data_IF_428574215871
#
_entry.id   IF_428574215871
#
_cell.length_a   1.000
_cell.length_b   1.000
_cell.length_c   1.000
_cell.angle_alpha   90.00
_cell.angle_beta   90.00
_cell.angle_gamma   90.00
#
_symmetry.space_group_name_H-M   'P 1'
#
loop_
_entity.id
_entity.type
_entity.pdbx_description
1 polymer ?
#
# COMPACT_ATOMS: atom_id res chain seq x y z
N UNK A 1 -10.98 13.19 9.90
CA UNK A 1 -11.10 12.48 8.96
C UNK A 1 -9.34 12.54 8.11
N UNK A 2 -9.46 13.83 7.70
CA UNK A 2 -8.04 13.94 6.58
C UNK A 2 -7.06 14.48 7.18
N UNK A 3 -6.93 15.03 8.33
CA UNK A 3 -5.84 14.80 9.67
C UNK A 3 -4.98 13.58 9.97
N UNK A 4 -5.98 12.84 9.94
CA UNK A 4 -5.46 11.26 10.52
C UNK A 4 -5.23 10.44 9.21
N UNK A 5 -5.61 10.81 8.04
CA UNK A 5 -4.67 10.15 6.51
C UNK A 5 -3.82 10.79 6.43
N UNK A 6 -3.28 12.03 6.38
CA UNK A 6 -2.15 12.58 6.48
C UNK A 6 -0.80 12.35 7.59
N UNK A 7 -1.24 12.22 8.71
CA UNK A 7 -0.83 11.53 9.89
C UNK A 7 -0.16 9.69 9.52
N UNK A 8 -1.07 9.11 9.32
CA UNK A 8 -0.92 7.56 8.47
C UNK A 8 0.23 7.79 7.27
N UNK A 9 -0.17 8.71 6.57
CA UNK A 9 0.70 8.63 5.28
C UNK A 9 2.34 8.91 5.61
N UNK A 10 2.15 10.19 7.01
CA UNK A 10 3.66 10.64 7.09
C UNK A 10 4.10 9.46 7.88
N UNK A 11 3.45 8.42 8.95
CA UNK A 11 4.02 7.42 9.68
C UNK A 11 4.35 6.30 8.82
N UNK A 12 3.99 5.99 7.42
CA UNK A 12 3.89 5.13 6.77
C UNK A 12 4.78 4.87 5.62
N UNK A 13 6.15 5.51 5.99
CA UNK A 13 6.77 5.78 4.44
C UNK A 13 7.42 4.25 4.03
N UNK A 14 7.02 3.13 4.38
CA UNK A 14 6.99 1.72 3.44
C UNK A 14 5.74 1.18 3.81
N UNK A 15 5.45 0.07 3.42
CA UNK A 15 4.79 -1.37 3.88
C UNK A 15 5.02 -1.93 5.63
N UNK A 16 6.37 -2.27 5.78
CA UNK A 16 6.21 -2.35 7.36
C UNK A 16 6.10 -1.17 8.12
N UNK A 17 6.18 0.35 8.24
CA UNK A 17 5.66 0.61 8.61
C UNK A 17 4.36 1.34 9.03
N UNK A 18 3.32 1.10 7.48
CA UNK A 18 2.12 1.13 7.44
C UNK A 18 1.21 -0.46 7.82
N UNK A 19 1.90 -1.46 8.09
CA UNK A 19 1.29 -2.80 8.28
C UNK A 19 1.41 -2.21 10.26
N UNK A 20 2.67 -2.20 10.75
CA UNK A 20 3.08 -1.64 11.60
C UNK A 20 1.57 -0.87 12.77
N UNK A 21 1.46 0.32 11.49
CA UNK A 21 0.59 1.44 11.96
C UNK A 21 -1.00 1.12 11.80
N UNK A 22 -0.72 0.18 10.84
CA UNK A 22 -2.98 -0.80 10.75
C UNK A 22 -2.66 -1.41 12.01
N UNK A 23 -1.66 -2.48 12.70
CA UNK A 23 -1.86 -3.27 13.52
C UNK A 23 -2.66 -2.41 15.05
N UNK A 24 -1.04 -0.85 15.17
CA UNK A 24 -1.67 -0.40 16.62
C UNK A 24 -2.92 0.28 16.53
N UNK A 25 -3.19 0.65 15.53
CA UNK A 25 -4.59 1.45 15.44
C UNK A 25 -5.94 -0.04 15.83
N UNK A 26 -5.34 -1.33 15.22
CA UNK A 26 -6.89 -2.49 15.55
C UNK A 26 -6.36 -3.27 16.61
N UNK A 27 -5.57 -2.97 17.24
CA UNK A 27 -4.81 -3.37 18.60
C UNK A 27 -5.52 -2.27 19.50
N UNK A 28 -5.68 -0.87 19.56
CA UNK A 28 -6.50 0.20 20.05
C UNK A 28 -8.09 -0.23 19.95
N UNK A 29 -8.62 -0.73 18.88
CA UNK A 29 -9.84 -1.02 18.50
C UNK A 29 -10.28 -2.24 18.83
N UNK A 30 -9.39 -3.44 20.12
CA UNK A 30 -10.00 -4.54 20.48
C UNK A 30 -9.64 -5.76 19.57
N UNK A 31 -9.24 -5.10 18.31
CA UNK A 31 -8.42 -6.69 17.47
C UNK A 31 -7.40 -6.84 18.15
N UNK A 32 -7.56 -8.80 18.10
CA UNK A 32 -6.40 -9.24 18.61
C UNK A 32 -5.60 -10.16 17.65
N UNK A 33 -4.74 -10.08 17.82
CA UNK A 33 -3.22 -10.80 16.94
C UNK A 33 -3.44 -11.84 16.97
N UNK A 34 -3.39 -12.66 16.26
CA UNK A 34 -3.37 -14.23 16.23
C UNK A 34 -2.16 -14.57 15.18
N UNK A 35 -0.61 -15.47 15.74
CA UNK A 35 0.00 -16.43 15.38
C UNK A 35 -0.16 -17.54 14.40
N UNK A 36 0.06 -17.46 12.92
CA UNK A 36 -1.09 -18.18 12.28
C UNK A 36 0.04 -19.53 12.05
N UNK A 37 1.16 -19.61 12.85
CA UNK A 37 1.58 -21.09 13.35
C UNK A 37 0.90 -21.63 13.96
N UNK A 38 -0.38 -21.22 14.95
CA UNK A 38 -1.21 -21.94 15.94
C UNK A 38 -2.36 -22.05 15.46
N UNK A 39 -2.98 -22.82 16.01
CA UNK A 39 -4.18 -23.26 15.70
C UNK A 39 -5.13 -22.37 16.04
N UNK A 40 -6.36 -21.87 15.01
CA UNK A 40 -7.11 -20.39 15.29
C UNK A 40 -8.13 -20.99 16.26
N UNK A 41 -8.49 -21.98 16.84
CA UNK A 41 -9.35 -22.60 18.13
C UNK A 41 -10.97 -22.05 17.65
N UNK A 42 -11.92 -22.09 18.39
CA UNK A 42 -13.08 -22.03 18.17
C UNK A 42 -13.29 -20.48 17.72
N UNK A 43 -13.62 -19.82 16.88
CA UNK A 43 -14.15 -18.13 16.34
C UNK A 43 -15.79 -18.46 16.82
N UNK A 44 -15.81 -17.15 17.53
CA UNK A 44 -17.27 -16.91 17.48
C UNK A 44 -17.71 -15.31 17.16
N UNK A 45 -19.11 -15.46 16.95
CA UNK A 45 -19.97 -14.42 16.32
C UNK A 45 -18.91 -12.60 16.93
N UNK A 46 -19.12 -11.78 16.59
CA UNK A 46 -18.36 -10.61 17.08
C UNK A 46 -16.68 -10.21 17.41
N UNK A 47 -16.16 -11.93 17.39
CA UNK A 47 -14.62 -12.25 17.57
C UNK A 47 -13.99 -10.98 16.62
N UNK A 48 -13.16 -10.04 16.82
CA UNK A 48 -12.35 -9.55 16.17
C UNK A 48 -10.99 -9.74 16.26
N UNK A 49 -10.09 -10.20 15.68
CA UNK A 49 -8.97 -10.29 15.17
C UNK A 49 -8.30 -10.66 13.97
N UNK A 50 -6.44 -9.94 13.99
CA UNK A 50 -5.97 -9.99 12.50
C UNK A 50 -4.49 -11.09 12.64
N UNK A 51 -4.57 -10.98 11.37
CA UNK A 51 -3.06 -12.16 11.28
C UNK A 51 -1.78 -11.23 9.98
N UNK A 52 -0.73 -10.99 10.41
CA UNK A 52 -0.41 -10.73 9.42
C UNK A 52 1.08 -11.68 8.58
N UNK A 53 1.49 -11.31 7.55
CA UNK A 53 2.47 -12.52 7.18
C UNK A 53 3.70 -11.40 6.73
N UNK A 54 4.48 -11.65 7.19
CA UNK A 54 5.98 -11.28 7.11
C UNK A 54 6.28 -9.73 7.49
N UNK A 55 4.96 -9.38 8.56
CA UNK A 55 5.17 -8.47 8.89
C UNK A 55 4.78 -6.92 7.94
N UNK A 56 4.87 -7.51 6.26
CA UNK A 56 4.21 -6.32 5.24
C UNK A 56 3.01 -6.72 4.43
N UNK A 57 2.01 -7.37 5.09
CA UNK A 57 0.81 -7.71 4.95
C UNK A 57 -0.16 -7.97 5.78
N UNK A 58 -1.21 -7.71 6.17
CA UNK A 58 -2.22 -7.66 7.12
C UNK A 58 -3.49 -8.01 6.78
N UNK A 59 -4.08 -8.76 7.67
CA UNK A 59 -5.60 -9.55 6.99
C UNK A 59 -6.26 -9.08 8.45
N UNK A 60 -7.35 -8.49 8.49
CA UNK A 60 -8.56 -8.08 9.66
C UNK A 60 -9.64 -8.84 9.53
N UNK A 61 -10.14 -9.38 10.68
CA UNK A 61 -11.57 -9.84 10.73
C UNK A 61 -12.79 -9.46 11.24
N UNK A 62 -13.52 -8.93 11.54
CA UNK A 62 -15.13 -9.14 12.25
C UNK A 62 -15.90 -10.72 11.74
N UNK A 63 -16.00 -10.95 12.91
CA UNK A 63 -16.84 -12.23 12.57
C UNK A 63 -18.50 -11.40 12.99
N UNK A 64 -19.31 -12.51 11.53
CA UNK A 64 -20.47 -12.13 11.60
C UNK A 64 -21.57 -12.95 12.36
N UNK A 65 -22.70 -12.47 12.67
CA UNK A 65 -23.55 -13.56 13.60
C UNK A 65 -24.17 -14.65 12.86
N UNK A 66 -23.95 -14.71 11.54
CA UNK A 66 -24.84 -15.72 11.21
C UNK A 66 -23.06 -16.71 10.36
N UNK A 67 -23.36 -17.79 10.36
CA UNK A 67 -22.67 -19.04 9.59
C UNK A 67 -22.70 -18.55 8.25
N UNK A 68 -20.88 -18.45 8.28
CA UNK A 68 -20.35 -18.20 6.70
C UNK A 68 -21.22 -18.90 5.65
N UNK A 69 -21.56 -19.87 5.63
CA UNK A 69 -22.27 -20.96 4.44
C UNK A 69 -23.97 -19.91 4.11
N UNK A 70 -24.29 -18.99 4.98
CA UNK A 70 -25.42 -18.12 4.80
C UNK A 70 -25.00 -16.89 3.96
N UNK A 71 -24.01 -16.45 4.73
CA UNK A 71 -23.51 -15.01 4.17
C UNK A 71 -22.39 -14.80 3.65
N UNK A 72 -21.69 -15.55 3.39
CA UNK A 72 -20.43 -15.32 2.89
C UNK A 72 -19.26 -14.25 3.82
N UNK A 73 -18.34 -13.64 3.15
CA UNK A 73 -17.58 -12.15 3.62
C UNK A 73 -17.97 -11.25 2.80
N UNK A 74 -17.79 -10.09 3.13
CA UNK A 74 -17.67 -8.58 2.92
C UNK A 74 -16.04 -8.24 2.97
N UNK A 75 -15.45 -8.15 2.24
CA UNK A 75 -14.00 -7.83 1.61
C UNK A 75 -13.53 -6.39 1.08
N UNK A 76 -12.81 -5.97 1.87
CA UNK A 76 -12.44 -4.79 1.27
C UNK A 76 -10.26 -5.01 1.48
N UNK A 77 -10.20 -4.92 0.23
CA UNK A 77 -8.55 -5.63 -0.34
C UNK A 77 -7.93 -4.45 -0.77
N UNK A 78 -6.83 -3.91 -0.57
CA UNK A 78 -6.05 -2.67 -0.75
C UNK A 78 -4.88 -3.04 -0.91
N UNK A 79 -3.77 -2.51 -1.23
CA UNK A 79 -1.87 -2.61 -1.27
C UNK A 79 -1.09 -1.61 -0.26
N UNK A 80 0.01 -2.07 0.08
CA UNK A 80 0.70 -1.28 1.03
C UNK A 80 2.02 -0.83 0.95
N UNK A 81 2.48 -1.82 -0.16
CA UNK A 81 3.62 -1.04 -0.63
C UNK A 81 3.37 0.12 -2.20
N UNK A 82 4.17 0.61 -2.38
CA UNK A 82 4.46 1.58 -3.38
C UNK A 82 5.79 1.98 -4.25
N UNK A 83 6.10 2.25 -5.46
CA UNK A 83 6.89 2.04 -6.22
C UNK A 83 7.35 3.33 -5.89
N UNK A 84 9.24 2.80 -5.17
CA UNK A 84 10.58 3.46 -4.75
C UNK A 84 11.88 2.82 -5.64
N UNK A 85 13.03 2.96 -4.52
CA UNK A 85 14.02 2.54 -4.88
C UNK A 85 14.46 1.85 -3.11
N UNK A 86 14.72 0.60 -3.55
CA UNK A 86 15.64 -0.17 -2.73
C UNK A 86 17.00 -0.03 -2.44
N UNK A 87 17.36 0.12 -1.14
CA UNK A 87 19.08 -0.39 -0.99
C UNK A 87 19.52 -1.67 -1.14
N UNK A 88 20.68 -1.51 -2.01
CA UNK A 88 21.34 -3.26 -2.45
C UNK A 88 21.99 -3.84 -1.47
N UNK A 89 22.35 -4.54 -1.28
CA UNK A 89 23.07 -5.57 0.00
C UNK A 89 24.27 -4.60 0.27
N UNK A 90 25.48 -4.55 -1.33
CA UNK A 90 26.47 -3.41 -1.28
C UNK A 90 25.83 -2.25 -1.34
N UNK A 91 25.76 -1.68 -0.62
CA UNK A 91 25.13 -0.29 -0.68
C UNK A 91 26.10 0.96 -0.82
N UNK A 92 26.98 1.07 -0.15
CA UNK A 92 27.71 2.49 -0.60
C UNK A 92 28.97 2.31 -1.42
N UNK A 93 28.92 3.23 -2.33
CA UNK A 93 29.90 3.86 -3.45
C UNK A 93 30.21 5.08 -3.23
N UNK A 94 31.97 4.33 -2.46
CA UNK A 94 32.62 5.93 -2.58
C UNK A 94 33.38 6.61 -4.28
N UNK A 95 32.64 7.91 -4.02
CA UNK A 95 32.80 8.35 -4.97
C UNK A 95 34.51 9.63 -5.00
N UNK A 96 35.09 10.37 -5.51
CA UNK A 96 36.15 11.27 -5.54
C UNK A 96 35.41 12.41 -4.50
N UNK A 97 36.31 12.82 -3.94
CA UNK A 97 36.16 13.82 -2.70
C UNK A 97 35.25 13.48 -1.20
N UNK A 98 35.54 12.28 -1.05
CA UNK A 98 35.11 11.46 -0.10
C UNK A 98 33.51 11.61 -0.49
N UNK A 99 33.04 11.78 -1.68
CA UNK A 99 31.02 11.79 -1.23
C UNK A 99 31.11 10.17 -1.75
N UNK A 100 30.13 9.95 -0.59
CA UNK A 100 29.50 8.51 -0.70
C UNK A 100 27.71 8.86 -1.11
N UNK A 101 27.53 7.89 -2.65
CA UNK A 101 26.56 7.15 -2.83
C UNK A 101 25.99 5.96 -2.27
N UNK A 102 24.29 5.82 -2.25
CA UNK A 102 23.76 4.78 -1.82
C UNK A 102 23.44 3.94 -3.40
N UNK A 103 23.84 2.82 -3.49
CA UNK A 103 23.32 2.15 -4.62
C UNK A 103 22.18 1.37 -4.34
N UNK A 104 21.08 1.53 -5.25
CA UNK A 104 19.65 1.20 -5.51
C UNK A 104 19.56 0.11 -6.48
N UNK A 105 18.18 -0.34 -6.45
CA UNK A 105 17.08 -0.64 -7.11
C UNK A 105 15.92 -0.18 -7.24
N UNK A 106 15.61 0.04 -8.72
CA UNK A 106 14.09 -0.01 -8.69
C UNK A 106 13.30 -0.64 -8.46
N UNK A 107 12.15 -0.63 -7.39
CA UNK A 107 10.73 -0.97 -6.88
C UNK A 107 9.49 -0.29 -7.68
N UNK A 108 8.69 -1.77 -8.52
CA UNK A 108 7.80 -1.35 -8.91
C UNK A 108 7.88 -0.20 -10.33
N UNK A 109 7.34 0.59 -10.45
CA UNK A 109 7.47 1.47 -11.70
C UNK A 109 7.39 3.18 -11.05
N UNK A 110 7.87 3.34 -10.52
CA UNK A 110 8.53 4.99 -10.03
C UNK A 110 8.56 5.90 -11.46
N UNK A 111 7.67 6.78 -11.46
CA UNK A 111 8.41 8.12 -12.27
C UNK A 111 9.56 8.87 -11.75
N UNK A 112 10.43 8.19 -12.07
CA UNK A 112 11.92 8.71 -11.68
C UNK A 112 12.30 9.84 -11.80
N UNK A 113 12.05 10.81 -12.37
CA UNK A 113 12.33 12.13 -12.73
C UNK A 113 11.62 13.38 -10.96
N UNK A 114 10.66 12.43 -10.77
CA UNK A 114 10.06 13.03 -9.52
C UNK A 114 10.78 12.85 -8.27
N UNK A 115 11.45 12.15 -8.36
CA UNK A 115 12.57 11.30 -6.91
C UNK A 115 14.04 12.46 -7.13
N UNK A 116 14.05 13.20 -8.46
CA UNK A 116 15.13 14.46 -8.04
C UNK A 116 15.16 15.42 -7.49
N UNK A 117 16.40 16.12 -6.90
CA UNK A 117 15.94 17.20 -6.43
C UNK A 117 15.31 17.41 -4.88
N UNK A 118 14.93 16.44 -4.35
CA UNK A 118 14.11 16.40 -3.40
C UNK A 118 15.00 15.87 -1.92
N UNK A 119 14.59 16.58 -1.00
CA UNK A 119 14.70 16.14 0.17
C UNK A 119 14.13 14.46 0.57
N UNK A 120 15.27 13.37 0.38
CA UNK A 120 14.47 12.02 1.04
C UNK A 120 15.19 11.41 2.33
N UNK A 121 14.48 10.02 2.47
CA UNK A 121 14.82 9.62 3.43
C UNK A 121 14.93 8.12 3.50
N UNK A 122 15.09 7.23 4.69
CA UNK A 122 15.23 5.99 4.60
C UNK A 122 14.63 5.54 5.73
N UNK A 123 13.63 4.27 4.76
CA UNK A 123 12.81 3.16 6.19
C UNK A 123 12.78 1.95 5.27
N UNK A 124 12.54 1.13 6.62
CA UNK A 124 12.43 -0.14 6.17
C UNK A 124 12.46 -0.85 7.35
N UNK A 125 13.22 -2.11 7.12
CA UNK A 125 13.14 -3.34 8.65
C UNK A 125 14.95 -3.45 8.31
N UNK A 126 15.70 -4.06 9.12
CA UNK A 126 16.63 -4.28 9.93
C UNK A 126 16.78 -5.54 10.83
N UNK A 127 17.26 -7.09 10.31
CA UNK A 127 17.59 -8.24 10.68
C UNK A 127 18.47 -8.46 11.81
N UNK A 128 18.04 -8.39 12.91
CA UNK A 128 19.74 -8.62 13.90
C UNK A 128 19.30 -9.93 14.38
N UNK A 129 20.79 -10.56 15.02
CA UNK A 129 20.81 -11.78 15.49
C UNK A 129 19.61 -11.76 16.70
N UNK A 130 19.07 -13.14 17.09
CA UNK A 130 18.77 -13.36 17.78
C UNK A 130 19.06 -15.19 18.68
N UNK A 131 18.82 -15.73 19.86
CA UNK A 131 19.65 -16.72 20.06
C UNK A 131 19.16 -17.71 19.29
N UNK A 132 18.29 -18.33 18.46
CA UNK A 132 17.61 -18.86 17.40
C UNK A 132 17.84 -18.71 15.63
N UNK A 133 18.84 -19.00 15.37
CA UNK A 133 18.99 -18.79 13.50
C UNK A 133 17.94 -18.65 12.92
N UNK A 134 17.00 -19.39 13.21
CA UNK A 134 15.68 -19.59 12.36
C UNK A 134 14.56 -18.71 12.39
N UNK A 135 15.05 -17.72 13.61
CA UNK A 135 13.92 -17.09 14.10
C UNK A 135 14.89 -15.48 14.19
N UNK A 136 15.05 -14.91 13.82
CA UNK A 136 16.09 -13.59 14.06
C UNK A 136 14.84 -12.60 14.25
N UNK A 137 15.44 -11.46 14.74
CA UNK A 137 14.62 -10.54 15.43
C UNK A 137 14.33 -9.56 14.54
N UNK A 138 13.29 -9.15 14.06
CA UNK A 138 13.19 -8.05 13.27
C UNK A 138 12.81 -6.17 13.84
N UNK A 139 13.61 -5.20 14.00
CA UNK A 139 13.47 -4.04 14.22
C UNK A 139 13.31 -3.11 13.00
N UNK A 140 12.53 -1.89 13.32
CA UNK A 140 11.93 -1.00 12.28
C UNK A 140 12.71 -0.14 11.92
N UNK A 141 12.93 0.43 11.07
CA UNK A 141 13.85 1.73 11.04
C UNK A 141 12.91 2.79 10.12
N UNK A 142 13.27 4.17 10.72
CA UNK A 142 12.43 5.25 10.16
C UNK A 142 13.38 6.40 10.53
N UNK A 143 14.15 6.84 10.36
CA UNK A 143 15.14 8.19 9.60
C UNK A 143 14.13 9.11 9.64
N UNK A 144 14.13 10.13 10.24
CA UNK A 144 12.95 10.86 10.36
C UNK A 144 13.07 12.59 10.10
N UNK A 145 14.40 12.28 9.90
CA UNK A 145 15.04 13.54 8.91
C UNK A 145 15.49 13.09 7.47
N UNK A 146 15.30 14.90 6.85
CA UNK A 146 16.07 14.50 5.34
C UNK A 146 17.92 14.01 5.44
N UNK A 147 17.61 13.48 4.91
CA UNK A 147 19.46 12.24 4.82
C UNK A 147 20.19 12.19 3.83
N UNK A 148 19.03 11.86 2.25
CA UNK A 148 19.56 11.73 0.99
C UNK A 148 19.16 12.78 -0.21
N UNK A 149 20.15 12.92 -1.12
CA UNK A 149 19.21 13.42 -2.55
C UNK A 149 19.26 12.78 -3.46
N UNK A 150 18.92 12.64 -4.88
CA UNK A 150 19.25 12.62 -6.55
C UNK A 150 19.52 13.66 -6.53
N UNK A 151 20.46 14.02 -6.91
CA UNK A 151 20.94 15.41 -7.50
C UNK A 151 20.92 15.53 -9.59
N UNK A 152 19.59 16.30 -9.46
CA UNK A 152 20.27 16.06 -11.26
C UNK A 152 21.45 16.91 -11.92
N UNK A 153 21.76 16.39 -13.14
CA UNK A 153 23.17 17.40 -13.63
C UNK A 153 22.77 18.87 -14.00
N UNK A 154 23.39 19.70 -13.47
CA UNK A 154 22.98 21.35 -13.83
C UNK A 154 22.75 21.24 -15.46
N UNK A 155 21.98 22.26 -15.67
CA UNK A 155 21.30 22.14 -17.37
C UNK A 155 22.38 22.75 -18.10
N UNK A 156 23.07 23.26 -17.60
CA UNK A 156 24.39 23.51 -18.28
C UNK A 156 25.29 22.26 -19.18
N UNK A 157 25.17 21.32 -18.36
CA UNK A 157 26.23 19.86 -19.22
C UNK A 157 24.82 19.06 -19.32
N UNK A 158 23.53 19.44 -19.28
CA UNK A 158 22.64 18.84 -20.02
C UNK A 158 21.32 19.69 -20.51
N UNK A 159 21.72 20.42 -21.92
CA UNK A 159 20.98 21.28 -22.35
C UNK A 159 19.39 21.30 -22.54
N UNK A 160 19.63 19.70 -23.00
CA UNK A 160 18.04 18.88 -23.90
C UNK A 160 17.40 18.54 -22.50
N UNK A 161 17.75 19.07 -21.22
CA UNK A 161 17.05 18.05 -20.40
C UNK A 161 15.51 18.16 -20.27
N UNK A 162 14.92 19.25 -21.00
CA UNK A 162 13.26 20.13 -21.56
C UNK A 162 12.63 19.19 -22.35
N UNK A 163 13.62 18.59 -23.07
CA UNK A 163 13.68 17.86 -24.52
C UNK A 163 13.41 15.98 -24.05
N UNK A 164 13.23 15.42 -22.93
CA UNK A 164 13.05 14.48 -22.37
C UNK A 164 14.34 13.72 -22.10
N UNK A 165 14.89 12.90 -21.74
CA UNK A 165 15.83 12.52 -21.09
C UNK A 165 15.47 10.59 -20.76
N UNK A 166 15.96 10.08 -21.32
CA UNK A 166 16.15 8.16 -20.97
C UNK A 166 17.10 8.69 -19.35
N UNK A 167 16.27 8.27 -18.50
CA UNK A 167 16.87 7.78 -17.51
C UNK A 167 17.60 6.63 -17.21
N UNK A 168 18.94 6.07 -16.60
CA UNK A 168 19.79 4.76 -16.34
C UNK A 168 19.03 4.54 -14.77
N UNK A 169 18.13 3.60 -14.75
CA UNK A 169 18.42 2.95 -13.38
C UNK A 169 19.20 2.83 -12.41
N UNK A 170 20.33 2.26 -13.43
CA UNK A 170 21.99 1.72 -12.85
C UNK A 170 22.84 3.03 -12.15
N UNK A 171 22.66 4.35 -13.18
CA UNK A 171 23.75 5.52 -13.24
C UNK A 171 23.01 6.66 -12.32
N UNK A 172 21.96 6.86 -12.84
CA UNK A 172 21.09 8.63 -12.65
C UNK A 172 20.72 8.54 -11.56
N UNK A 173 19.84 7.90 -10.91
CA UNK A 173 19.18 7.51 -9.58
C UNK A 173 19.47 6.75 -8.38
N UNK A 174 21.30 7.20 -8.41
CA UNK A 174 21.94 6.68 -7.07
C UNK A 174 21.93 8.18 -5.87
N UNK A 175 21.21 7.94 -4.89
CA UNK A 175 21.30 9.02 -3.96
C UNK A 175 22.56 9.33 -2.99
N UNK A 176 22.92 10.66 -3.02
CA UNK A 176 23.84 11.28 -2.49
C UNK A 176 23.62 11.24 -0.98
N UNK A 177 24.72 10.03 -0.11
CA UNK A 177 24.23 9.99 1.25
C UNK A 177 25.00 11.11 2.05
N UNK A 178 26.04 11.67 1.70
CA UNK A 178 27.41 12.40 2.57
C UNK A 178 28.43 12.60 1.99
N UNK A 179 29.31 13.07 2.46
CA UNK A 179 30.68 13.65 2.60
C UNK A 179 31.23 13.03 3.80
N UNK A 180 32.46 11.87 3.63
CA UNK A 180 33.18 11.45 4.57
C UNK A 180 33.82 12.62 5.18
N UNK A 181 34.00 12.29 6.45
CA UNK A 181 35.08 13.26 7.32
C UNK A 181 35.86 12.72 7.75
N UNK A 182 36.09 11.58 8.12
CA UNK A 182 36.94 10.89 8.85
C UNK A 182 37.14 9.03 7.87
N UNK A 183 38.85 9.02 7.96
CA UNK A 183 38.73 7.20 7.16
C UNK A 183 37.51 6.43 7.73
N UNK A 184 37.44 6.81 9.17
CA UNK A 184 36.76 5.21 10.21
C UNK A 184 35.15 5.67 9.61
N UNK A 185 34.86 6.43 8.56
CA UNK A 185 33.32 6.15 8.19
C UNK A 185 33.24 5.77 6.94
N UNK A 186 34.56 5.74 5.89
CA UNK A 186 34.38 4.91 4.85
C UNK A 186 34.12 3.26 4.57
N UNK A 187 33.27 3.18 3.59
CA UNK A 187 32.24 1.96 3.61
C UNK A 187 31.45 1.85 4.77
N UNK A 188 31.23 2.36 6.04
CA UNK A 188 30.55 2.23 7.12
C UNK A 188 29.87 3.80 7.17
N UNK A 189 29.46 4.54 6.75
CA UNK A 189 28.80 5.73 6.68
C UNK A 189 27.39 4.96 7.21
N UNK A 190 26.42 4.23 6.08
CA UNK A 190 25.20 3.82 6.09
C UNK A 190 24.86 3.07 7.44
N UNK A 191 25.51 2.06 7.73
CA UNK A 191 25.48 1.08 8.74
C UNK A 191 25.84 2.10 9.96
N UNK A 192 26.77 3.15 10.29
CA UNK A 192 26.87 3.79 11.52
C UNK A 192 25.05 4.86 11.73
N UNK A 193 24.44 4.97 10.72
CA UNK A 193 23.04 6.01 10.04
C UNK A 193 21.96 4.89 11.61
N UNK A 194 22.42 3.34 10.61
CA UNK A 194 21.17 2.15 11.03
C UNK A 194 21.92 1.94 12.48
N UNK A 195 22.79 1.98 12.95
CA UNK A 195 23.08 1.65 14.11
C UNK A 195 22.68 2.99 15.17
N UNK A 196 23.07 4.26 14.83
CA UNK A 196 21.95 5.53 15.55
C UNK A 196 21.00 5.29 15.74
N UNK A 197 19.96 5.11 14.17
CA UNK A 197 18.40 4.86 14.79
C UNK A 197 18.12 3.45 15.30
N UNK A 198 18.36 2.60 15.47
CA UNK A 198 18.44 1.48 16.28
C UNK A 198 18.48 1.32 17.93
N UNK A 199 19.71 2.13 17.82
CA UNK A 199 20.36 2.76 19.02
C UNK A 199 19.65 3.49 20.01
N UNK A 200 18.68 4.29 19.20
CA UNK A 200 17.13 5.32 19.89
C UNK A 200 15.99 4.56 20.40
N UNK A 201 16.01 3.19 19.88
CA UNK A 201 14.47 2.71 20.72
C UNK A 201 15.20 1.05 21.41
N UNK A 202 16.36 0.48 21.02
CA UNK A 202 17.10 -0.47 22.47
C UNK A 202 18.52 -0.45 21.52
N UNK A 203 19.23 -1.23 22.42
CA UNK A 203 21.22 -1.24 22.33
C UNK A 203 21.26 -2.63 21.49
N UNK A 204 22.13 -2.36 20.44
CA UNK A 204 22.44 -3.07 19.03
C UNK A 204 23.24 -2.95 18.70
N UNK A 205 24.46 -4.00 19.23
CA UNK A 205 25.74 -4.05 18.50
C UNK A 205 25.67 -4.20 16.79
N UNK A 206 26.90 -3.60 16.42
CA UNK A 206 27.40 -3.52 15.12
C UNK A 206 27.32 -5.25 14.70
N UNK A 207 27.85 -6.15 15.13
CA UNK A 207 27.84 -7.39 14.69
C UNK A 207 26.64 -8.50 14.66
N UNK A 208 25.25 -7.78 15.53
CA UNK A 208 24.84 -8.29 15.42
C UNK A 208 23.55 -8.44 14.40
N UNK A 209 23.63 -7.18 14.23
CA UNK A 209 23.14 -6.76 12.36
C UNK A 209 23.24 -7.54 11.16
N UNK A 210 22.25 -8.21 10.77
CA UNK A 210 22.42 -9.36 9.81
C UNK A 210 22.31 -8.87 8.40
N UNK A 211 21.22 -8.03 8.07
CA UNK A 211 20.87 -7.76 6.86
C UNK A 211 19.72 -6.47 7.40
N UNK A 212 19.17 -6.35 5.90
CA UNK A 212 18.18 -4.79 5.76
C UNK A 212 17.41 -4.99 4.78
N UNK A 213 15.73 -4.78 4.58
CA UNK A 213 15.24 -4.51 3.54
C UNK A 213 14.97 -3.08 3.87
N UNK A 214 15.81 -2.18 3.25
CA UNK A 214 15.59 -0.27 3.33
C UNK A 214 15.22 0.17 1.87
N UNK A 215 14.37 1.43 2.17
CA UNK A 215 13.68 1.94 1.14
C UNK A 215 13.64 3.19 1.26
N UNK A 216 14.16 4.21 0.25
CA UNK A 216 13.82 5.77 -0.47
C UNK A 216 12.22 6.27 -0.09
N UNK A 217 12.02 7.29 0.98
CA UNK A 217 10.90 7.89 1.30
C UNK A 217 10.83 9.45 0.89
N UNK A 218 9.98 10.06 0.24
CA UNK A 218 10.17 11.33 0.37
C UNK A 218 9.86 11.93 1.89
N UNK A 219 11.03 12.99 2.52
CA UNK A 219 11.37 13.33 3.42
C UNK A 219 10.27 14.82 3.71
N UNK A 220 9.20 15.00 2.74
CA UNK A 220 8.49 16.04 2.54
C UNK A 220 7.34 15.47 3.18
N UNK A 221 6.49 16.26 4.23
CA UNK A 221 5.39 15.45 5.13
C UNK A 221 4.17 15.99 3.76
N UNK A 222 3.05 14.90 4.20
CA UNK A 222 1.55 14.97 3.18
C UNK A 222 0.98 16.46 4.12
N UNK A 223 0.80 17.05 3.04
CA UNK A 223 -0.03 18.41 3.08
C UNK A 223 -1.66 18.33 2.40
N UNK A 224 -2.33 19.31 2.39
CA UNK A 224 -3.58 19.65 2.08
C UNK A 224 -3.12 20.58 0.72
N UNK A 225 -3.62 21.20 0.11
CA UNK A 225 -3.04 22.53 -0.90
C UNK A 225 -4.69 22.68 -1.38
N UNK A 226 -4.52 23.52 -2.51
CA UNK A 226 -5.57 24.06 -3.42
C UNK A 226 -5.81 25.84 -2.51
N UNK A 227 -6.69 26.34 -3.20
CA UNK A 227 -7.58 27.57 -3.04
C UNK A 227 -7.97 27.15 -1.33
N UNK A 228 -8.49 26.17 -1.37
CA UNK A 228 -9.83 26.02 -0.65
C UNK A 228 -9.43 24.87 0.60
N UNK A 229 -7.93 24.24 0.39
CA UNK A 229 -7.36 23.09 0.71
C UNK A 229 -8.27 22.21 0.61
N UNK A 230 -8.79 21.88 -0.43
CA UNK A 230 -9.68 21.03 -1.56
C UNK A 230 -8.94 19.50 -2.11
N UNK A 231 -7.66 19.78 -2.23
CA UNK A 231 -6.43 18.94 -2.88
C UNK A 231 -5.07 18.76 -1.49
N UNK A 232 -5.19 16.98 -1.45
CA UNK A 232 -3.96 16.58 -0.82
C UNK A 232 -2.48 16.52 -2.08
N UNK A 233 -1.36 16.42 -1.35
CA UNK A 233 -0.08 16.50 -1.95
C UNK A 233 0.55 15.29 -1.08
N UNK A 234 0.72 14.34 -1.49
CA UNK A 234 1.25 13.20 -0.84
C UNK A 234 1.79 11.91 -1.67
N UNK A 235 3.57 11.66 -1.42
CA UNK A 235 3.48 10.21 -1.67
C UNK A 235 2.50 9.12 -1.29
N UNK A 236 2.35 8.09 -1.86
CA UNK A 236 1.60 6.68 -1.54
C UNK A 236 0.49 6.73 -1.56
N UNK A 237 -0.38 8.20 -2.11
CA UNK A 237 -1.87 7.96 -1.85
C UNK A 237 -2.12 6.44 -2.54
N UNK A 238 -1.76 5.99 -3.75
CA UNK A 238 -1.47 4.92 -4.04
C UNK A 238 -0.19 3.87 -3.24
N UNK A 239 -1.22 2.88 -2.24
CA UNK A 239 -2.88 2.87 -2.40
C UNK A 239 -3.13 3.02 -0.79
N UNK A 240 -2.06 3.66 0.04
CA UNK A 240 -2.09 3.39 1.43
C UNK A 240 -3.55 4.55 1.51
N UNK A 241 -3.86 4.93 0.81
CA UNK A 241 -5.06 6.10 0.88
C UNK A 241 -6.59 4.55 1.14
N UNK A 242 -6.46 3.87 0.37
CA UNK A 242 -7.55 2.76 0.25
C UNK A 242 -7.62 2.00 1.53
N UNK A 243 -5.92 1.14 1.80
CA UNK A 243 -5.65 1.09 3.23
C UNK A 243 -6.07 1.65 4.22
N UNK A 244 -6.30 2.99 4.40
CA UNK A 244 -6.58 3.76 5.44
C UNK A 244 -8.27 3.71 5.50
N UNK A 245 -9.08 4.02 4.14
CA UNK A 245 -9.92 4.04 4.19
C UNK A 245 -10.87 2.81 4.52
N UNK A 246 -10.06 2.00 4.22
CA UNK A 246 -10.90 0.16 4.61
C UNK A 246 -10.81 -0.18 5.98
N UNK A 247 -9.64 0.65 6.59
CA UNK A 247 -9.59 0.65 8.04
C UNK A 247 -10.25 1.29 8.53
N UNK A 248 -10.51 2.59 8.48
CA UNK A 248 -11.40 3.54 9.17
C UNK A 248 -13.26 2.70 9.06
N UNK A 249 -13.39 2.23 7.85
CA UNK A 249 -14.76 1.53 7.75
C UNK A 249 -14.75 0.72 8.32
N UNK A 250 -13.92 -0.04 8.64
CA UNK A 250 -13.65 -1.45 9.68
C UNK A 250 -13.99 -0.94 10.99
N UNK A 251 -13.34 -0.53 11.19
CA UNK A 251 -13.13 0.09 13.00
C UNK A 251 -14.28 0.85 13.35
N UNK A 252 -15.47 1.63 12.24
CA UNK A 252 -16.61 2.31 12.05
C UNK A 252 -17.73 1.33 12.17
N UNK A 253 -17.12 0.23 11.87
CA UNK A 253 -18.75 -0.86 11.61
C UNK A 253 -18.76 -1.54 12.44
N UNK A 254 -19.87 -2.21 13.03
CA UNK A 254 -20.43 -2.91 14.01
C UNK A 254 -20.98 -4.38 13.20
N UNK A 255 -20.63 -5.47 14.26
CA UNK A 255 -20.80 -6.84 13.83
C UNK A 255 -22.24 -7.11 13.42
N UNK A 256 -21.92 -7.34 12.09
CA UNK A 256 -23.32 -8.10 11.08
C UNK A 256 -23.53 -9.17 11.10
N UNK A 257 -24.35 -9.16 10.28
CA UNK A 257 -24.26 -11.03 9.92
C UNK A 257 -23.79 -11.44 9.57
N UNK A 258 -22.86 -10.81 8.52
CA UNK A 258 -21.73 -11.35 7.43
C UNK A 258 -20.41 -10.64 8.24
N UNK A 259 -19.18 -11.95 7.85
CA UNK A 259 -18.42 -11.66 8.37
C UNK A 259 -17.80 -10.57 7.16
N UNK A 260 -16.93 -9.46 7.90
CA UNK A 260 -16.06 -8.18 7.95
C UNK A 260 -14.60 -8.25 7.92
N UNK A 261 -14.08 -8.56 6.27
CA UNK A 261 -12.69 -8.40 6.35
C UNK A 261 -11.99 -7.47 5.90
N UNK A 262 -10.56 -6.88 5.75
CA UNK A 262 -10.21 -6.07 5.59
C UNK A 262 -8.74 -6.62 4.93
N UNK A 263 -8.56 -6.73 3.82
CA UNK A 263 -7.27 -7.52 3.23
C UNK A 263 -5.87 -6.44 2.88
N UNK A 264 -4.92 -6.07 3.49
CA UNK A 264 -3.84 -5.38 2.78
C UNK A 264 -3.02 -6.57 2.43
N UNK A 265 -2.33 -6.65 0.87
CA UNK A 265 -1.10 -6.90 0.27
C UNK A 265 0.15 -6.04 0.48
N UNK A 266 1.08 -6.98 -0.09
CA UNK A 266 2.36 -6.60 -0.15
C UNK A 266 2.38 -6.83 -1.61
N UNK A 267 3.30 -6.09 -2.27
CA UNK A 267 4.06 -6.16 -3.64
C UNK A 267 3.22 -6.17 -4.87
N UNK A 268 1.87 -5.53 -4.94
CA UNK A 268 1.10 -5.14 -5.63
C UNK A 268 2.26 -4.98 -7.00
N UNK A 269 2.65 -3.93 -6.67
CA UNK A 269 3.58 -3.27 -7.88
C UNK A 269 4.69 -4.19 -8.29
N UNK A 270 4.76 -4.81 -7.83
CA UNK A 270 5.98 -6.26 -8.71
C UNK A 270 5.06 -7.21 -9.06
N UNK A 271 3.51 -7.53 -9.23
CA UNK A 271 3.20 -7.84 -9.88
C UNK A 271 2.38 -9.22 -8.79
N UNK A 272 2.21 -8.93 -7.50
CA UNK A 272 1.62 -9.89 -6.47
C UNK A 272 1.80 -11.02 -6.61
N UNK A 273 2.78 -11.96 -7.29
CA UNK A 273 3.35 -13.19 -7.29
C UNK A 273 4.72 -13.21 -6.57
N UNK A 274 4.03 -13.11 -4.87
CA UNK A 274 4.64 -13.34 -3.90
C UNK A 274 3.71 -13.65 -2.30
N UNK A 275 4.81 -14.36 -1.44
CA UNK A 275 4.16 -14.93 -0.54
C UNK A 275 3.25 -14.10 0.44
N UNK A 276 3.57 -12.97 0.36
CA UNK A 276 2.83 -12.02 1.10
C UNK A 276 1.51 -10.78 -0.06
N UNK A 277 2.05 -11.07 -1.44
CA UNK A 277 1.04 -10.74 -2.23
C UNK A 277 -0.27 -11.13 -2.63
N UNK A 278 -1.19 -10.24 -3.21
CA UNK A 278 -2.64 -10.97 -4.03
C UNK A 278 -2.89 -12.24 -4.34
N UNK A 279 -1.50 -12.95 -4.97
CA UNK A 279 -1.06 -13.89 -5.74
C UNK A 279 -0.72 -15.26 -4.92
N UNK A 280 -1.09 -14.78 -3.68
CA UNK A 280 -0.24 -15.97 -2.90
C UNK A 280 -2.15 -16.86 -1.95
N UNK A 281 -1.87 -18.18 -1.54
CA UNK A 281 -3.12 -19.11 -1.38
C UNK A 281 -3.34 -18.42 0.16
N UNK A 282 -2.59 -17.14 0.45
CA UNK A 282 -2.40 -17.28 2.25
C UNK A 282 -3.78 -16.45 2.60
N UNK A 283 -5.11 -15.62 1.84
CA UNK A 283 -6.28 -15.14 2.47
C UNK A 283 -7.02 -16.25 2.20
N UNK A 284 -6.78 -17.12 0.85
CA UNK A 284 -8.17 -18.10 0.70
C UNK A 284 -7.92 -19.49 2.14
N UNK A 285 -6.80 -19.87 2.53
CA UNK A 285 -6.94 -20.66 3.27
C UNK A 285 -6.96 -19.79 4.90
N UNK A 286 -6.88 -18.59 4.76
CA UNK A 286 -6.94 -18.29 6.37
C UNK A 286 -8.94 -18.08 6.43
N UNK A 287 -9.30 -17.93 5.40
CA UNK A 287 -10.88 -17.59 4.88
C UNK A 287 -11.16 -19.27 5.26
N UNK A 288 -10.80 -20.42 5.07
CA UNK A 288 -11.06 -21.26 5.19
C UNK A 288 -10.55 -22.00 6.43
N UNK A 289 -9.65 -21.62 6.92
CA UNK A 289 -9.48 -22.12 8.75
C UNK A 289 -10.64 -21.32 9.43
N UNK A 290 -11.28 -20.06 8.86
CA UNK A 290 -12.26 -19.69 9.95
C UNK A 290 -13.39 -20.13 9.66
N UNK A 291 -14.13 -20.45 8.48
CA UNK A 291 -14.88 -21.27 8.47
C UNK A 291 -15.13 -22.75 9.28
N UNK A 292 -13.79 -23.31 9.03
CA UNK A 292 -13.72 -24.51 10.05
C UNK A 292 -13.99 -24.38 11.62
N UNK A 293 -13.13 -22.95 11.90
CA UNK A 293 -13.02 -22.82 13.73
C UNK A 293 -14.17 -22.35 13.46
N UNK A 294 -15.31 -22.12 13.16
CA UNK A 294 -17.04 -21.73 13.36
C UNK A 294 -17.82 -22.82 13.28
N UNK A 295 -17.23 -24.14 13.19
CA UNK A 295 -17.73 -25.41 12.97
C UNK A 295 -18.14 -25.81 12.16
N UNK A 296 -18.23 -25.03 11.23
CA UNK A 296 -18.47 -25.62 9.46
C UNK A 296 -17.74 -26.24 8.93
N UNK A 297 -18.16 -27.35 7.69
CA UNK A 297 -17.38 -28.25 6.71
C UNK A 297 -16.62 -27.18 5.48
N UNK A 298 -15.75 -27.89 4.83
CA UNK A 298 -14.97 -27.71 3.88
C UNK A 298 -16.63 -27.07 2.63
N UNK A 299 -17.14 -27.81 2.65
CA UNK A 299 -18.41 -27.32 1.74
C UNK A 299 -19.06 -26.05 2.03
N UNK A 300 -19.29 -25.91 3.30
CA UNK A 300 -19.75 -24.42 4.03
C UNK A 300 -18.49 -23.03 3.78
N UNK A 301 -17.06 -23.49 3.55
CA UNK A 301 -16.27 -22.56 2.98
C UNK A 301 -16.10 -22.49 1.54
N UNK A 302 -16.71 -23.19 0.44
CA UNK A 302 -17.17 -22.75 -0.72
C UNK A 302 -18.46 -22.19 -0.79
N UNK A 303 -19.26 -22.63 -0.40
CA UNK A 303 -20.83 -21.93 -0.03
C UNK A 303 -20.50 -20.32 0.65
N UNK A 304 -19.84 -20.06 1.51
CA UNK A 304 -18.92 -18.67 1.68
C UNK A 304 -17.89 -18.01 0.62
N UNK A 305 -17.60 -18.75 -0.22
CA UNK A 305 -17.29 -17.93 -1.60
C UNK A 305 -17.93 -17.60 -2.12
N UNK A 306 -18.73 -18.20 -3.00
CA UNK A 306 -19.83 -18.16 -4.01
C UNK A 306 -20.92 -17.16 -3.24
N UNK A 307 -20.94 -16.68 -2.17
CA UNK A 307 -21.96 -15.64 -1.34
C UNK A 307 -20.90 -14.36 -0.95
N UNK A 308 -19.75 -14.28 -1.37
CA UNK A 308 -18.85 -13.25 -0.93
C UNK A 308 -19.08 -11.84 -1.83
N UNK A 309 -18.52 -11.28 -1.44
CA UNK A 309 -18.05 -10.17 -2.35
C UNK A 309 -17.11 -9.40 -1.75
N UNK A 310 -16.36 -8.81 -2.83
CA UNK A 310 -14.70 -8.29 -2.56
C UNK A 310 -14.78 -6.66 -3.09
N UNK A 311 -14.45 -5.48 -2.44
CA UNK A 311 -13.93 -4.42 -3.37
C UNK A 311 -12.43 -4.98 -3.55
N UNK A 312 -11.58 -4.36 -4.36
CA UNK A 312 -10.63 -4.56 -5.06
C UNK A 312 -10.39 -3.47 -4.94
N UNK A 313 -10.13 -1.94 -3.99
CA UNK A 313 -9.66 -1.19 -3.60
C UNK A 313 -8.53 -0.57 -3.74
N UNK A 314 -7.90 0.17 -5.15
CA UNK A 314 -6.51 0.96 -5.73
C UNK A 314 -7.30 1.67 -6.78
N UNK A 315 -6.17 2.84 -6.40
CA UNK A 315 -6.64 4.40 -6.58
C UNK A 315 -6.64 4.15 -8.55
N UNK A 316 -7.60 4.99 -9.01
CA UNK A 316 -7.88 5.29 -10.70
C UNK A 316 -7.35 6.60 -10.83
N UNK A 317 -6.99 6.54 -11.98
CA UNK A 317 -6.22 7.89 -12.79
C UNK A 317 -6.88 8.81 -13.17
N UNK A 318 -6.94 10.05 -12.19
CA UNK A 318 -7.71 11.29 -12.76
C UNK A 318 -7.34 12.22 -14.10
N UNK A 319 -8.79 12.39 -14.44
CA UNK A 319 -8.24 13.50 -16.18
C UNK A 319 -7.49 14.76 -15.74
N UNK A 320 -6.49 14.13 -16.62
CA UNK A 320 -5.50 15.51 -16.65
C UNK A 320 -5.43 16.58 -17.06
N UNK A 321 -5.81 18.23 -17.17
CA UNK A 321 -6.25 19.00 -17.86
C UNK A 321 -4.87 19.31 -19.33
N UNK A 322 -4.08 18.88 -18.78
CA UNK A 322 -2.77 18.95 -19.83
C UNK A 322 -2.96 17.95 -20.76
N UNK A 323 -3.30 16.81 -20.37
CA UNK A 323 -3.22 15.90 -21.74
C UNK A 323 -4.51 15.57 -21.63
N UNK A 324 -5.77 15.94 -22.04
CA UNK A 324 -7.10 15.30 -22.38
C UNK A 324 -7.01 14.03 -23.16
N UNK A 325 -6.19 13.97 -24.22
CA UNK A 325 -6.08 13.71 -25.19
C UNK A 325 -5.45 11.93 -24.96
N UNK A 326 -5.38 11.63 -24.00
CA UNK A 326 -4.65 10.58 -23.19
C UNK A 326 -5.88 10.10 -22.97
N UNK A 327 -7.17 10.43 -22.32
CA UNK A 327 -8.21 9.76 -21.50
C UNK A 327 -8.97 9.10 -22.29
N UNK A 328 -9.67 7.99 -22.52
CA UNK A 328 -11.47 8.11 -22.96
C UNK A 328 -12.02 9.18 -22.97
N UNK A 329 -12.78 9.86 -23.80
CA UNK A 329 -13.59 11.29 -23.82
C UNK A 329 -14.97 11.29 -23.40
N UNK A 330 -15.14 9.80 -23.02
CA UNK A 330 -16.79 9.92 -22.27
C UNK A 330 -16.40 9.03 -20.55
N UNK A 331 -15.00 8.51 -20.44
CA UNK A 331 -15.33 7.73 -19.20
C UNK A 331 -14.40 7.30 -18.53
N UNK A 332 -13.72 8.97 -18.05
CA UNK A 332 -12.68 9.57 -17.43
C UNK A 332 -12.77 10.57 -15.77
N UNK A 333 -12.66 9.56 -14.95
CA UNK A 333 -12.80 10.51 -13.96
C UNK A 333 -12.34 11.45 -13.26
N UNK A 334 -12.85 12.64 -12.72
CA UNK A 334 -12.23 14.29 -12.25
C UNK A 334 -12.25 13.85 -10.43
N UNK A 335 -11.11 14.86 -10.38
CA UNK A 335 -10.53 14.77 -8.56
C UNK A 335 -11.81 15.29 -7.99
N UNK A 336 -12.62 14.68 -6.97
CA UNK A 336 -13.88 15.24 -5.97
C UNK A 336 -14.71 14.67 -6.54
N UNK A 337 -14.81 13.73 -7.13
CA UNK A 337 -16.13 13.19 -8.27
C UNK A 337 -16.56 12.05 -7.06
N UNK A 338 -15.96 11.39 -6.18
CA UNK A 338 -16.31 10.18 -5.69
C UNK A 338 -16.04 9.07 -6.17
N UNK A 339 -16.05 7.79 -5.60
CA UNK A 339 -15.26 6.68 -6.25
C UNK A 339 -15.58 6.17 -7.11
N UNK A 340 -14.46 5.38 -7.79
CA UNK A 340 -14.44 5.46 -8.91
C UNK A 340 -14.43 4.13 -9.70
N UNK A 341 -15.24 2.90 -10.44
CA UNK A 341 -15.80 1.88 -10.77
C UNK A 341 -14.42 1.98 -12.30
N UNK A 342 -13.71 0.85 -11.89
CA UNK A 342 -12.84 0.63 -13.21
C UNK A 342 -13.00 -0.41 -14.19
N UNK A 343 -13.16 0.09 -15.49
CA UNK A 343 -13.49 -1.33 -16.57
C UNK A 343 -12.66 -1.94 -17.02
N UNK A 344 -12.36 -2.96 -17.80
CA UNK A 344 -11.13 -2.95 -18.81
C UNK A 344 -11.83 -4.53 -19.50
N UNK A 345 -11.66 -4.30 -20.89
CA UNK A 345 -12.29 -5.69 -21.75
C UNK A 345 -11.53 -6.52 -21.58
N UNK A 346 -9.81 -6.56 -21.58
CA UNK A 346 -9.35 -7.65 -21.40
C UNK A 346 -9.27 -8.69 -19.87
N UNK A 347 -10.30 -7.99 -19.13
CA UNK A 347 -10.29 -8.47 -17.66
C UNK A 347 -8.85 -8.50 -16.66
N UNK A 348 -8.38 -7.21 -17.16
CA UNK A 348 -7.64 -6.47 -16.03
C UNK A 348 -7.62 -5.74 -14.50
N UNK A 349 -9.35 -6.44 -14.70
CA UNK A 349 -10.19 -5.38 -13.65
C UNK A 349 -11.01 -6.50 -13.36
N UNK A 350 -11.66 -6.97 -11.79
CA UNK A 350 -12.68 -7.99 -11.66
C UNK A 350 -13.91 -7.23 -12.51
N UNK A 351 -13.78 -6.25 -12.38
CA UNK A 351 -15.55 -5.44 -12.36
C UNK A 351 -16.25 -5.92 -13.46
N UNK A 352 -17.63 -6.64 -13.31
CA UNK A 352 -18.41 -6.59 -14.65
C UNK A 352 -19.42 -5.55 -14.49
N UNK A 353 -20.32 -6.07 -14.96
CA UNK A 353 -21.98 -5.23 -15.03
C UNK A 353 -22.87 -5.74 -13.57
N UNK A 354 -22.59 -6.64 -13.29
CA UNK A 354 -23.14 -7.12 -11.68
C UNK A 354 -22.38 -6.35 -10.66
N UNK A 355 -21.30 -6.59 -10.71
CA UNK A 355 -20.36 -6.13 -9.24
C UNK A 355 -20.39 -4.46 -9.36
N UNK A 356 -20.37 -4.09 -10.76
CA UNK A 356 -20.58 -2.48 -11.07
C UNK A 356 -21.43 -1.68 -10.35
N UNK A 357 -23.12 -2.78 -10.68
CA UNK A 357 -24.19 -2.43 -10.20
C UNK A 357 -24.24 -2.27 -8.67
N UNK A 358 -24.05 -3.04 -8.21
CA UNK A 358 -23.80 -3.26 -6.82
C UNK A 358 -22.58 -2.21 -6.10
N UNK A 359 -21.88 -1.70 -6.06
CA UNK A 359 -21.27 -0.80 -5.84
C UNK A 359 -21.95 0.38 -5.84
N UNK A 360 -22.33 0.89 -7.21
CA UNK A 360 -23.04 1.84 -7.38
C UNK A 360 -24.17 2.18 -6.99
N UNK A 361 -25.02 1.32 -6.35
CA UNK A 361 -25.51 0.88 -5.29
C UNK A 361 -25.59 1.44 -3.85
N UNK A 362 -24.45 0.95 -3.34
CA UNK A 362 -23.82 1.24 -2.18
C UNK A 362 -23.79 2.29 -2.45
N UNK A 363 -22.72 3.27 -3.43
CA UNK A 363 -23.08 4.65 -3.54
C UNK A 363 -24.05 5.67 -3.40
N UNK A 364 -24.74 5.00 -4.02
CA UNK A 364 -26.25 5.75 -3.89
C UNK A 364 -26.85 5.46 -2.46
N UNK A 365 -26.92 4.58 -1.45
CA UNK A 365 -27.40 4.22 -0.06
C UNK A 365 -26.45 5.02 1.01
N UNK A 366 -25.27 5.15 0.79
CA UNK A 366 -24.32 6.10 1.18
C UNK A 366 -24.63 7.69 0.79
N UNK A 367 -24.98 7.83 0.08
CA UNK A 367 -25.00 9.57 -0.38
C UNK A 367 -24.47 10.05 -1.09
N UNK A 368 -23.20 9.23 -2.09
CA UNK A 368 -21.72 9.43 -2.50
C UNK A 368 -22.04 9.43 -4.11
N UNK A 369 -21.30 10.37 -4.11
CA UNK A 369 -21.14 10.19 -6.15
C UNK A 369 -20.24 9.01 -6.56
N UNK A 370 -20.74 8.85 -8.21
CA UNK A 370 -19.66 7.58 -8.35
C UNK A 370 -19.54 7.79 -9.96
N UNK A 371 -18.11 7.43 -10.30
CA UNK A 371 -17.42 7.72 -11.38
C UNK A 371 -17.21 5.87 -12.07
N UNK A 372 -17.04 6.54 -13.41
CA UNK A 372 -16.76 5.20 -13.84
C UNK A 372 -15.58 5.33 -15.23
N UNK A 373 -14.26 4.62 -15.03
CA UNK A 373 -12.87 4.75 -15.67
C UNK A 373 -12.85 3.56 -16.43
N UNK A 374 -12.75 3.95 -18.01
CA UNK A 374 -12.06 2.75 -19.18
C UNK A 374 -11.06 3.77 -19.72
N UNK A 375 -10.06 3.15 -19.86
CA UNK A 375 -8.65 3.67 -20.31
C UNK A 375 -8.92 3.91 -21.68
N UNK A 376 -8.24 4.74 -22.13
CA UNK A 376 -7.87 5.15 -23.76
C UNK A 376 -8.09 3.79 -25.06
N UNK A 377 -8.45 3.82 -25.63
CA UNK A 377 -8.68 2.65 -26.62
C UNK A 377 -6.99 1.67 -26.72
N UNK A 378 -6.29 2.87 -27.45
CA UNK A 378 -4.93 2.90 -27.61
C UNK A 378 -3.58 2.84 -26.42
N UNK A 379 -4.07 2.85 -25.24
CA UNK A 379 -3.26 3.03 -23.99
C UNK A 379 -3.61 1.77 -23.15
N UNK A 380 -2.27 0.67 -23.31
CA UNK A 380 -2.38 0.14 -21.95
C UNK A 380 -2.29 0.13 -21.01
N UNK A 381 -3.55 -0.24 -20.08
CA UNK A 381 -3.79 0.40 -18.74
C UNK A 381 -3.06 -0.87 -18.18
N UNK A 382 -2.98 -0.33 -16.87
CA UNK A 382 -2.37 -1.40 -15.45
C UNK A 382 -3.10 -2.44 -15.54
N UNK A 383 -2.71 -3.40 -14.48
CA UNK A 383 -3.52 -4.69 -13.69
C UNK A 383 -3.72 -3.99 -12.43
N UNK A 384 -4.63 -4.41 -11.47
CA UNK A 384 -4.94 -4.53 -9.97
C UNK A 384 -4.78 -5.66 -9.29
N UNK A 385 -4.42 -5.46 -8.01
CA UNK A 385 -4.86 -6.87 -7.07
C UNK A 385 -6.25 -7.50 -7.70
N UNK A 386 -7.49 -6.90 -7.69
CA UNK A 386 -8.74 -7.85 -7.76
C UNK A 386 -8.85 -9.26 -8.96
N UNK A 387 -8.28 -8.96 -9.97
CA UNK A 387 -8.57 -10.01 -11.58
C UNK A 387 -7.69 -11.19 -10.76
N UNK A 388 -6.52 -10.63 -9.84
CA UNK A 388 -5.42 -11.92 -9.49
C UNK A 388 -6.00 -12.82 -8.05
N UNK A 389 -6.54 -12.00 -7.39
CA UNK A 389 -7.17 -12.42 -6.57
C UNK A 389 -8.89 -13.09 -6.45
N UNK A 390 -9.27 -12.91 -8.31
CA UNK A 390 -10.73 -13.60 -8.18
C UNK A 390 -9.99 -14.79 -8.96
N UNK A 391 -8.64 -14.74 -9.33
CA UNK A 391 -8.38 -15.94 -9.88
C UNK A 391 -7.71 -17.17 -9.34
N UNK A 392 -7.79 -16.53 -7.63
CA UNK A 392 -7.31 -17.39 -7.13
C UNK A 392 -8.47 -18.02 -5.63
N UNK A 393 -9.12 -17.25 -5.79
CA UNK A 393 -10.36 -17.54 -5.03
C UNK A 393 -11.65 -16.69 -5.97
N UNK A 394 -12.44 -17.79 -6.49
CA UNK A 394 -13.52 -17.59 -7.45
C UNK A 394 -14.86 -16.67 -6.86
N UNK A 395 -14.52 -15.22 -6.41
CA UNK A 395 -15.88 -14.52 -6.03
C UNK A 395 -15.30 -13.58 -6.88
N UNK A 396 -17.13 -12.71 -6.50
CA UNK A 396 -17.56 -11.46 -7.07
C UNK A 396 -17.08 -10.71 -6.18
N UNK A 397 -16.55 -9.69 -7.60
CA UNK A 397 -15.73 -8.53 -7.10
C UNK A 397 -15.63 -7.28 -8.02
N UNK A 398 -15.71 -6.02 -7.34
CA UNK A 398 -15.57 -4.86 -8.37
C UNK A 398 -14.05 -3.81 -8.11
N UNK A 399 -13.50 -3.61 -8.64
CA UNK A 399 -12.11 -2.86 -8.88
C UNK A 399 -12.53 -1.17 -9.01
N UNK A 400 -12.14 -0.71 -7.60
CA UNK A 400 -12.45 1.01 -7.71
C UNK A 400 -11.40 1.65 -6.96
N UNK A 401 -11.58 2.62 -6.88
CA UNK A 401 -10.28 3.44 -6.10
C UNK A 401 -10.59 5.04 -6.41
N UNK A 402 -9.89 6.02 -5.51
CA UNK A 402 -10.15 7.49 -5.97
C UNK A 402 -9.86 7.49 -7.09
N UNK A 403 -10.10 9.23 -7.51
CA UNK A 403 -9.07 9.78 -8.70
C UNK A 403 -7.76 10.40 -8.34
N UNK A 404 -6.71 9.58 -8.50
CA UNK A 404 -5.81 10.85 -8.24
C UNK A 404 -4.59 11.28 -9.58
N UNK A 405 -3.97 12.26 -9.43
CA UNK A 405 -3.18 12.10 -10.58
C UNK A 405 -1.17 11.96 -10.00
N UNK A 406 -0.59 11.87 -11.02
CA UNK A 406 0.60 11.44 -10.89
C UNK A 406 0.89 10.18 -10.06
N UNK A 407 0.14 9.85 -10.57
CA UNK A 407 -0.04 7.88 -9.76
C UNK A 407 1.55 7.34 -10.24
N UNK A 408 2.42 7.22 -9.10
CA UNK A 408 3.57 6.71 -8.94
C UNK A 408 4.82 7.61 -9.24
N UNK A 409 4.02 9.09 -9.11
CA UNK A 409 5.42 9.96 -8.65
C UNK A 409 5.75 9.62 -7.50
N UNK A 410 7.04 10.28 -7.20
CA UNK A 410 7.43 10.56 -5.51
C UNK A 410 6.16 11.63 -4.69
N UNK A 411 5.38 12.08 -5.23
CA UNK A 411 4.32 12.85 -4.62
C UNK A 411 3.36 12.77 -5.69
N UNK A 412 2.40 12.55 -5.37
CA UNK A 412 0.78 12.67 -6.20
C UNK A 412 -0.22 13.36 -5.37
N UNK A 413 -1.34 13.43 -6.53
CA UNK A 413 -2.30 14.62 -5.88
C UNK A 413 -3.59 13.94 -5.98
N UNK A 414 -4.52 14.11 -5.05
CA UNK A 414 -5.42 13.18 -4.73
C UNK A 414 -6.43 14.76 -4.07
N UNK A 415 -7.87 14.17 -3.63
CA UNK A 415 -9.21 14.84 -3.74
C UNK A 415 -9.47 14.53 -1.54
N UNK A 416 -9.39 15.82 -0.93
CA UNK A 416 -10.18 15.64 0.28
C UNK A 416 -11.60 15.16 0.50
N UNK A 417 -12.06 15.22 -0.35
CA UNK A 417 -13.79 14.65 -0.72
C UNK A 417 -13.65 13.49 -1.00
N UNK A 418 -12.94 12.78 -1.95
CA UNK A 418 -12.74 11.52 -2.41
C UNK A 418 -12.80 10.77 -1.15
N UNK A 419 -11.56 10.87 -0.65
CA UNK A 419 -11.18 9.86 0.44
C UNK A 419 -12.54 9.93 1.54
N UNK A 420 -13.32 10.75 1.75
CA UNK A 420 -14.60 10.72 2.79
C UNK A 420 -15.38 10.16 2.32
N UNK A 421 -15.61 10.33 0.88
CA UNK A 421 -16.31 9.22 0.12
C UNK A 421 -16.12 8.12 0.30
N UNK A 422 -15.16 7.45 0.05
CA UNK A 422 -14.79 6.30 -0.04
C UNK A 422 -14.95 5.34 1.35
N UNK A 423 -14.58 6.07 2.58
CA UNK A 423 -14.91 5.87 3.94
C UNK A 423 -16.43 5.68 4.01
N UNK A 424 -17.33 6.24 3.75
CA UNK A 424 -18.55 6.29 3.72
C UNK A 424 -19.14 5.08 3.08
N UNK A 425 -18.69 5.14 1.73
CA UNK A 425 -19.59 3.89 1.25
C UNK A 425 -18.60 2.66 1.60
N UNK A 426 -17.36 2.43 1.91
CA UNK A 426 -16.81 1.26 2.54
C UNK A 426 -17.67 0.85 3.90
N UNK A 427 -18.08 1.98 4.69
CA UNK A 427 -18.59 1.57 5.89
C UNK A 427 -19.92 1.27 5.80
N UNK A 428 -21.19 1.96 4.32
CA UNK A 428 -21.90 1.07 4.21
C UNK A 428 -21.84 -0.41 3.68
N UNK A 429 -20.77 -0.66 2.83
CA UNK A 429 -21.01 -1.89 2.47
C UNK A 429 -20.60 -3.00 3.49
N UNK A 430 -19.74 -2.92 4.53
CA UNK A 430 -19.25 -3.67 5.73
C UNK A 430 -21.08 -3.73 6.40
N UNK A 431 -21.94 -2.96 6.69
CA UNK A 431 -23.56 -2.83 7.27
C UNK A 431 -24.53 -3.61 6.18
N UNK A 432 -23.99 -3.95 5.54
CA UNK A 432 -25.19 -4.87 4.33
C UNK A 432 -24.92 -6.22 4.82
#
# INVERSE_FOLDING_TARGET
MIKRLLSFLDASPVNFLAVKNLTEELQQHGYRRIDTSEALGTVKAGDKFFVTKHDSSIYAFQIGRKALAETGFHMICAHCDSPTFRIKPHAEIDCEGGIVKLNTEVYGGPIMSTWFDRPLTLAGRVIVKSKDVMTPTTLLLHVKRPLLQISNLAIHFNRQVNDGVKLSRQKDVLPILGIINDELEKGNLLMNIILEELNKQQTVAREDILDFDLYLADATPACTFGAHNELISSGRLDDLSMCFAGLEALLASQPTDTTQVLAIFDNEETGSQTKQGAGSPFLSYMLKRIALAQGGTEEAYYQAVERAFMISADNAHAWHPNYSEKYDPTNHPMLGGGPVIKFNAAQKYASDAYSASVFAGLCKKAGVPCQRFVNHSDVAGGSTLGNILASSIPLRGVDMGNAILAMHSCRETGSTADHEFCVKVFTQFYQE
#
